data_IF_620138772434
#
_entry.id   IF_620138772434
#
_cell.length_a   1.000
_cell.length_b   1.000
_cell.length_c   1.000
_cell.angle_alpha   90.00
_cell.angle_beta   90.00
_cell.angle_gamma   90.00
#
_symmetry.space_group_name_H-M   'P 1'
#
loop_
_entity.id
_entity.type
_entity.pdbx_description
1 polymer ?
#
# COMPACT_ATOMS: atom_id res chain seq x y z
N UNK A 1 -11.05 18.54 -6.76
CA UNK A 1 -12.28 19.47 -6.05
C UNK A 1 -11.83 18.90 -3.95
N UNK A 2 -10.53 18.16 -3.70
CA UNK A 2 -10.56 18.24 -2.60
C UNK A 2 -8.82 19.14 -2.38
N UNK A 3 -8.75 19.60 -2.76
CA UNK A 3 -7.59 19.97 -2.48
C UNK A 3 -8.26 21.36 -2.32
N UNK A 4 -9.13 21.84 -2.82
CA UNK A 4 -10.02 22.80 -2.29
C UNK A 4 -9.64 23.42 -1.49
N UNK A 5 -10.02 22.91 -0.41
CA UNK A 5 -10.17 22.82 1.43
C UNK A 5 -8.68 23.79 1.93
N UNK A 6 -7.49 23.00 1.11
CA UNK A 6 -6.33 23.44 1.77
C UNK A 6 -5.84 24.43 0.67
N UNK A 7 -6.20 24.48 -0.54
CA UNK A 7 -5.13 25.50 -1.70
C UNK A 7 -5.58 27.09 -1.21
N UNK A 8 -6.22 27.72 -0.53
CA UNK A 8 -6.47 28.98 -0.29
C UNK A 8 -5.02 28.84 0.50
N UNK A 9 -4.23 28.21 1.37
CA UNK A 9 -3.43 28.48 2.47
C UNK A 9 -2.09 28.76 2.24
N UNK A 10 -2.01 28.19 0.85
CA UNK A 10 -0.82 27.99 -0.02
C UNK A 10 -0.16 28.84 -1.15
N UNK A 11 1.19 29.75 -1.04
CA UNK A 11 0.93 30.77 -2.70
C UNK A 11 0.76 30.16 -3.61
N UNK A 12 0.57 30.54 -4.80
CA UNK A 12 0.15 30.35 -6.16
C UNK A 12 0.97 29.31 -6.93
N UNK A 13 2.36 29.54 -6.74
CA UNK A 13 3.25 27.98 -6.78
C UNK A 13 3.29 26.92 -6.18
N UNK A 14 2.78 27.09 -4.78
CA UNK A 14 2.27 25.62 -4.46
C UNK A 14 1.03 24.84 -4.31
N UNK A 15 0.26 25.82 -5.23
CA UNK A 15 -0.99 25.54 -5.70
C UNK A 15 -1.15 25.00 -6.97
N UNK A 16 -0.50 25.75 -7.75
CA UNK A 16 0.16 24.54 -9.16
C UNK A 16 0.49 23.07 -8.78
N UNK A 17 1.72 22.85 -8.04
CA UNK A 17 2.28 22.18 -8.06
C UNK A 17 1.06 21.07 -7.02
N UNK A 18 0.67 21.18 -6.43
CA UNK A 18 -0.84 20.49 -5.41
C UNK A 18 -1.65 20.18 -6.66
N UNK A 19 -1.99 21.04 -7.96
CA UNK A 19 -3.06 20.78 -9.06
C UNK A 19 -2.23 19.64 -9.71
N UNK A 20 -1.48 19.74 -10.04
CA UNK A 20 -0.06 18.99 -11.01
C UNK A 20 0.02 17.84 -11.00
N UNK A 21 -1.34 16.78 -12.15
CA UNK A 21 -1.24 15.45 -11.61
C UNK A 21 0.26 14.40 -12.08
N UNK A 22 0.99 15.36 -12.16
CA UNK A 22 2.20 14.69 -12.91
C UNK A 22 3.33 14.25 -10.91
N UNK A 23 3.00 14.84 -10.24
CA UNK A 23 3.17 15.14 -9.20
C UNK A 23 2.45 14.20 -8.24
N UNK A 24 3.39 13.15 -7.75
CA UNK A 24 3.05 11.76 -6.76
C UNK A 24 2.94 12.61 -5.20
N UNK A 25 4.27 12.82 -4.78
CA UNK A 25 4.96 13.43 -3.68
C UNK A 25 5.23 15.22 -3.54
N UNK A 26 4.57 15.87 -2.95
CA UNK A 26 5.26 17.34 -3.00
C UNK A 26 5.57 17.45 -1.15
N UNK A 27 6.79 17.60 -1.34
CA UNK A 27 7.46 17.44 0.15
C UNK A 27 7.60 19.35 0.55
N UNK A 28 7.23 19.38 1.53
CA UNK A 28 8.31 21.33 2.13
C UNK A 28 9.09 21.24 3.44
N UNK A 29 9.92 21.42 3.28
CA UNK A 29 10.89 20.64 4.24
C UNK A 29 11.47 22.01 5.03
N UNK A 30 10.76 22.62 5.71
CA UNK A 30 10.55 23.90 6.60
C UNK A 30 11.75 24.96 5.52
N UNK A 31 12.70 25.29 5.82
CA UNK A 31 13.56 26.23 5.23
C UNK A 31 14.70 25.82 3.84
N UNK A 32 14.64 24.61 4.28
CA UNK A 32 15.43 23.78 3.25
C UNK A 32 15.15 23.35 1.99
N UNK A 33 13.64 23.58 1.74
CA UNK A 33 12.99 24.05 0.18
C UNK A 33 11.78 22.84 0.26
N UNK A 34 11.39 23.08 -1.23
CA UNK A 34 9.84 22.30 -1.63
C UNK A 34 11.03 21.40 -2.77
N UNK A 35 10.76 19.98 -2.67
CA UNK A 35 10.69 19.08 -3.31
C UNK A 35 9.31 18.19 -3.76
N UNK A 36 9.72 17.71 -5.03
CA UNK A 36 8.33 17.17 -6.09
C UNK A 36 8.63 15.62 -6.18
N UNK A 37 8.29 14.85 -5.93
CA UNK A 37 8.20 13.48 -6.77
C UNK A 37 7.31 13.56 -8.10
N UNK A 38 8.07 13.62 -9.04
CA UNK A 38 7.09 13.89 -10.30
C UNK A 38 7.51 12.06 -11.23
N UNK A 39 6.41 11.19 -11.42
CA UNK A 39 6.83 10.34 -12.15
C UNK A 39 7.97 9.36 -11.69
N UNK A 40 8.24 9.31 -9.92
CA UNK A 40 9.20 8.29 -9.73
C UNK A 40 11.07 9.50 -9.06
N UNK A 41 10.55 10.71 -10.00
CA UNK A 41 11.87 11.25 -9.96
C UNK A 41 11.49 12.47 -8.66
N UNK A 42 12.47 12.41 -7.63
CA UNK A 42 12.42 13.65 -7.11
C UNK A 42 13.59 14.71 -7.54
N UNK A 43 12.45 15.95 -7.48
CA UNK A 43 13.31 16.95 -8.51
C UNK A 43 13.00 18.20 -7.09
N UNK A 44 13.95 18.93 -6.67
CA UNK A 44 13.65 20.17 -6.15
C UNK A 44 13.43 21.15 -6.63
N UNK A 45 12.23 21.54 -6.16
CA UNK A 45 11.60 23.00 -6.88
C UNK A 45 11.99 24.56 -6.50
N UNK A 46 12.46 24.97 -7.20
CA UNK A 46 13.00 26.65 -7.02
C UNK A 46 11.63 27.11 -6.78
N UNK A 47 11.08 28.06 -5.42
CA UNK A 47 10.15 29.06 -5.78
C UNK A 47 10.59 30.39 -6.13
N UNK A 48 10.36 30.88 -6.48
CA UNK A 48 10.38 32.66 -6.42
C UNK A 48 10.14 33.37 -5.64
N UNK A 49 9.06 33.00 -4.40
CA UNK A 49 9.08 33.68 -3.14
C UNK A 49 9.55 32.70 -2.30
N UNK A 50 10.41 32.62 -1.05
CA UNK A 50 10.75 31.66 -0.64
C UNK A 50 9.51 31.85 0.54
N UNK A 51 8.95 30.89 1.33
CA UNK A 51 8.52 30.41 2.06
C UNK A 51 8.66 30.77 3.50
N UNK A 52 8.55 31.48 4.50
CA UNK A 52 9.04 31.37 5.83
C UNK A 52 8.70 30.47 6.89
N UNK A 53 8.77 30.45 7.28
CA UNK A 53 8.82 29.16 8.49
C UNK A 53 7.16 29.68 9.25
N UNK A 54 7.17 30.89 9.31
CA UNK A 54 6.12 31.20 10.29
C UNK A 54 4.59 31.30 9.08
N UNK A 55 5.13 31.87 8.14
CA UNK A 55 3.62 31.40 6.97
C UNK A 55 3.41 29.67 6.39
N UNK A 56 4.42 29.35 6.75
CA UNK A 56 3.92 27.50 6.46
C UNK A 56 3.53 27.28 7.91
N UNK A 57 3.91 27.59 8.87
CA UNK A 57 3.13 27.20 9.95
C UNK A 57 1.86 27.20 10.17
N UNK A 58 1.73 29.27 9.75
CA UNK A 58 -0.04 29.47 9.78
C UNK A 58 -1.01 28.63 8.88
N UNK A 59 -0.09 28.57 7.53
CA UNK A 59 -0.79 27.60 7.07
C UNK A 59 -1.24 25.78 7.15
N UNK A 60 0.04 25.24 7.72
CA UNK A 60 -0.44 24.10 8.43
C UNK A 60 -1.82 23.85 9.13
N UNK A 61 -1.32 24.85 10.38
CA UNK A 61 -2.23 25.15 11.57
C UNK A 61 -3.34 25.27 10.98
N UNK A 62 -3.64 26.11 10.07
CA UNK A 62 -5.31 26.28 9.19
C UNK A 62 -5.93 25.00 8.41
N UNK A 63 -4.73 24.12 7.61
CA UNK A 63 -5.25 22.82 7.61
C UNK A 63 -5.43 21.99 8.39
N UNK A 64 -4.34 21.91 9.92
CA UNK A 64 -5.39 21.06 10.51
C UNK A 64 -6.61 21.07 10.85
N UNK A 65 -7.03 22.59 11.09
CA UNK A 65 -8.43 23.26 11.56
C UNK A 65 -9.42 22.38 11.06
N UNK A 66 -9.47 22.90 9.85
CA UNK A 66 -10.15 22.25 9.03
C UNK A 66 -10.56 21.18 8.65
N UNK A 67 -9.51 20.68 9.12
CA UNK A 67 -9.54 18.50 9.21
C UNK A 67 -9.70 17.90 10.16
N UNK A 68 -10.71 19.05 11.49
CA UNK A 68 -10.54 18.53 12.54
C UNK A 68 -9.64 18.23 13.78
N UNK A 69 -8.83 18.81 13.56
CA UNK A 69 -7.01 18.28 14.40
C UNK A 69 -6.59 19.34 14.52
N UNK A 70 -6.26 19.65 15.47
CA UNK A 70 -5.29 20.44 16.53
C UNK A 70 -3.64 20.56 16.26
N UNK A 71 -2.76 21.04 15.44
CA UNK A 71 -1.59 21.05 15.86
C UNK A 71 -1.22 21.87 16.87
N UNK A 72 -0.31 21.52 17.52
CA UNK A 72 0.17 22.71 18.53
C UNK A 72 1.88 22.23 19.46
N UNK A 73 2.12 22.89 19.74
CA UNK A 73 3.68 22.56 20.16
C UNK A 73 3.45 21.48 21.25
N UNK A 74 2.28 20.64 21.72
CA UNK A 74 1.92 19.32 22.65
C UNK A 74 1.75 18.56 21.72
N UNK A 75 1.42 18.67 20.56
CA UNK A 75 0.61 17.47 19.79
C UNK A 75 1.71 18.08 18.39
N UNK A 76 2.88 17.91 18.18
CA UNK A 76 3.35 18.59 16.50
C UNK A 76 3.11 18.01 15.70
N UNK A 77 2.26 16.71 15.97
CA UNK A 77 2.67 15.65 14.58
C UNK A 77 1.21 15.29 14.31
N UNK A 78 1.07 15.51 12.64
CA UNK A 78 -0.37 15.53 12.02
C UNK A 78 -0.07 14.42 10.80
N UNK A 79 -1.23 13.61 11.20
CA UNK A 79 -1.26 12.39 9.79
C UNK A 79 -3.03 12.59 9.32
N UNK A 80 -3.08 13.16 8.70
CA UNK A 80 -4.79 13.31 8.00
C UNK A 80 -4.89 13.08 6.84
N UNK A 81 -5.91 12.95 5.82
CA UNK A 81 -6.24 12.76 5.28
C UNK A 81 -7.82 13.78 4.35
N UNK A 82 -7.15 14.43 3.23
CA UNK A 82 -7.75 15.06 2.66
C UNK A 82 -9.36 14.26 1.76
N UNK A 83 -10.48 14.70 1.50
CA UNK A 83 -11.37 14.09 0.73
C UNK A 83 -11.39 13.37 -0.50
N UNK A 84 -10.47 13.29 -1.21
CA UNK A 84 -9.78 12.88 -2.37
C UNK A 84 -8.89 11.66 -2.00
N UNK A 85 -8.61 11.12 -0.41
CA UNK A 85 -8.04 10.16 0.19
C UNK A 85 -6.55 10.25 -0.23
N UNK A 86 -6.28 12.09 -0.44
CA UNK A 86 -4.47 12.15 -0.51
C UNK A 86 -4.07 12.27 1.42
N UNK A 87 -2.86 11.97 1.68
CA UNK A 87 -2.31 11.86 2.99
C UNK A 87 -1.69 13.14 3.12
N UNK A 88 -2.30 13.90 4.11
CA UNK A 88 -1.06 14.95 4.52
C UNK A 88 0.02 14.67 5.68
N UNK A 89 0.83 14.33 6.44
CA UNK A 89 1.76 14.60 7.14
C UNK A 89 2.40 15.62 7.34
N UNK A 90 2.57 16.14 9.20
CA UNK A 90 3.44 17.13 9.43
C UNK A 90 3.80 16.95 10.23
N UNK A 91 5.02 17.54 10.29
CA UNK A 91 6.05 17.69 11.56
C UNK A 91 5.90 19.42 12.28
N UNK A 92 5.41 19.90 13.57
CA UNK A 92 5.59 21.64 13.46
C UNK A 92 6.51 21.66 14.61
N UNK A 93 6.62 22.73 14.96
CA UNK A 93 7.76 22.73 16.18
C UNK A 93 6.80 22.37 17.72
N UNK A 94 7.75 22.03 18.28
CA UNK A 94 9.06 22.06 18.39
C UNK A 94 10.04 20.87 18.60
N UNK A 95 9.31 20.09 17.41
CA UNK A 95 10.15 18.25 16.72
C UNK A 95 10.52 18.70 15.77
N UNK A 96 9.97 19.58 14.88
CA UNK A 96 11.06 19.75 13.39
C UNK A 96 11.87 20.84 13.85
N UNK A 97 13.38 20.59 13.80
CA UNK A 97 14.35 21.32 14.14
C UNK A 97 14.60 22.84 13.43
N UNK A 98 14.33 22.11 11.85
CA UNK A 98 14.79 23.37 10.53
C UNK A 98 13.53 24.54 10.56
N UNK A 99 12.44 24.31 11.05
CA UNK A 99 11.18 24.51 10.95
C UNK A 99 9.64 23.68 10.50
N UNK A 100 8.74 23.57 10.71
CA UNK A 100 7.70 23.15 10.12
C UNK A 100 7.78 21.83 9.20
N UNK A 101 7.68 21.06 8.89
CA UNK A 101 7.70 19.94 7.85
C UNK A 101 6.29 19.77 6.97
N UNK A 102 5.95 19.66 6.14
CA UNK A 102 4.45 19.51 5.06
C UNK A 102 5.11 18.12 4.00
N UNK A 103 4.31 17.12 4.14
CA UNK A 103 4.27 16.39 3.08
C UNK A 103 2.97 16.16 2.76
N UNK A 104 2.84 16.40 1.58
CA UNK A 104 1.00 15.98 0.38
C UNK A 104 1.46 14.57 -0.42
N UNK A 105 0.99 13.40 0.34
CA UNK A 105 1.03 12.20 -0.93
C UNK A 105 -0.20 12.09 -1.41
N UNK A 106 0.01 12.69 -2.97
CA UNK A 106 -1.41 12.92 -3.85
C UNK A 106 -2.36 11.28 -3.83
N UNK A 107 -3.25 11.31 -3.63
CA UNK A 107 -4.18 9.98 -3.69
C UNK A 107 -4.25 10.28 -5.79
N UNK A 108 -3.13 9.77 -6.33
CA UNK A 108 -3.18 9.73 -7.86
C UNK A 108 -4.05 8.28 -8.60
N UNK A 109 -4.33 8.80 -10.10
CA UNK A 109 -5.17 7.92 -10.70
C UNK A 109 -4.60 6.77 -10.77
N UNK A 110 -5.38 6.08 -10.66
CA UNK A 110 -5.72 4.38 -10.25
C UNK A 110 -5.80 3.83 -12.23
N UNK A 111 -4.79 3.50 -12.08
CA UNK A 111 -4.88 2.50 -13.29
C UNK A 111 -5.67 1.09 -13.65
N UNK A 112 -6.02 0.92 -14.77
CA UNK A 112 -6.58 -0.20 -15.15
C UNK A 112 -5.42 -1.70 -15.46
N UNK A 113 -5.79 -2.83 -15.22
CA UNK A 113 -4.60 -3.53 -15.72
C UNK A 113 -4.43 -3.58 -17.21
N UNK A 114 -5.19 -2.73 -17.99
CA UNK A 114 -4.65 -2.82 -19.86
C UNK A 114 -3.54 -1.39 -19.59
N UNK A 115 -3.79 -0.45 -18.41
CA UNK A 115 -3.01 0.67 -18.70
C UNK A 115 -1.95 0.17 -18.17
N UNK A 116 -1.77 -0.69 -17.58
CA UNK A 116 -0.44 -1.01 -16.72
C UNK A 116 0.35 -1.96 -18.00
N UNK A 117 -0.28 -2.87 -18.92
CA UNK A 117 0.11 -3.32 -19.63
C UNK A 117 0.87 -2.46 -20.80
N UNK A 118 -0.34 -1.60 -21.05
CA UNK A 118 0.64 -0.59 -22.20
C UNK A 118 1.40 0.50 -21.98
N UNK A 119 1.57 0.40 -20.70
CA UNK A 119 2.55 0.97 -20.31
C UNK A 119 3.97 0.01 -19.87
N UNK A 120 4.14 -0.95 -20.17
CA UNK A 120 4.97 -1.95 -20.14
C UNK A 120 5.44 -2.62 -18.65
N UNK A 121 4.43 -1.96 -17.60
CA UNK A 121 4.32 -2.15 -16.39
C UNK A 121 4.26 -3.75 -16.31
N UNK A 122 3.12 -4.07 -16.35
CA UNK A 122 2.66 -5.57 -16.41
C UNK A 122 2.87 -6.07 -17.74
N UNK A 123 3.53 -7.23 -17.94
CA UNK A 123 3.44 -8.00 -18.94
C UNK A 123 1.79 -8.88 -19.77
N UNK A 124 1.31 -8.76 -20.58
CA UNK A 124 0.41 -9.32 -21.05
C UNK A 124 -0.06 -10.91 -20.68
N UNK A 125 0.69 -11.15 -20.67
CA UNK A 125 0.73 -13.06 -20.60
C UNK A 125 0.61 -13.31 -19.11
N UNK A 126 1.45 -12.37 -18.40
CA UNK A 126 1.32 -12.58 -16.72
C UNK A 126 -0.66 -12.00 -16.29
N UNK A 127 -0.40 -10.68 -16.91
CA UNK A 127 -2.17 -10.38 -16.75
C UNK A 127 -3.03 -11.53 -16.89
N UNK A 128 -2.50 -12.15 -18.09
CA UNK A 128 -3.79 -12.93 -18.51
C UNK A 128 -3.74 -14.69 -17.40
N UNK A 129 -2.42 -14.66 -17.34
CA UNK A 129 -2.34 -15.67 -16.25
C UNK A 129 -3.05 -15.47 -14.93
N UNK A 130 -2.45 -14.15 -13.79
CA UNK A 130 -3.09 -13.83 -13.37
C UNK A 130 -4.96 -13.82 -12.63
N UNK A 131 -4.81 -12.73 -14.06
CA UNK A 131 -6.80 -12.74 -14.06
C UNK A 131 -7.55 -14.06 -13.73
N UNK A 132 -6.85 -15.15 -14.69
CA UNK A 132 -7.16 -16.80 -14.81
C UNK A 132 -7.43 -17.23 -13.14
N UNK A 133 -6.20 -16.75 -12.57
CA UNK A 133 -5.72 -17.47 -10.76
C UNK A 133 -6.94 -16.54 -10.02
N UNK A 134 -7.29 -15.27 -10.29
CA UNK A 134 -8.23 -14.28 -9.51
C UNK A 134 -9.02 -15.06 -9.86
N UNK A 135 -10.12 -15.60 -10.99
CA UNK A 135 -11.12 -15.93 -11.49
C UNK A 135 -11.55 -16.92 -10.79
N UNK A 136 -10.65 -18.07 -10.98
CA UNK A 136 -10.45 -19.53 -10.27
C UNK A 136 -10.10 -19.61 -8.54
N UNK A 137 -10.54 -18.15 -8.06
CA UNK A 137 -10.34 -18.00 -6.41
C UNK A 137 -8.90 -18.25 -5.67
N UNK A 138 -7.76 -18.50 -6.54
CA UNK A 138 -6.66 -18.48 -6.00
C UNK A 138 -6.25 -17.39 -5.02
N UNK A 139 -5.69 -17.67 -3.56
CA UNK A 139 -4.73 -16.55 -3.02
C UNK A 139 -3.37 -16.42 -3.19
N UNK A 140 -3.33 -15.04 -3.45
CA UNK A 140 -2.41 -14.54 -4.04
C UNK A 140 -1.70 -13.09 -3.03
N UNK A 141 -0.43 -13.12 -3.22
CA UNK A 141 0.25 -12.14 -2.59
C UNK A 141 1.00 -11.43 -3.28
N UNK A 142 1.22 -10.37 -3.66
CA UNK A 142 1.53 -8.73 -4.62
C UNK A 142 3.10 -8.39 -3.54
N UNK A 143 4.04 -9.01 -3.88
CA UNK A 143 5.36 -8.58 -3.26
C UNK A 143 5.81 -7.11 -3.81
N UNK A 144 6.88 -6.45 -2.91
CA UNK A 144 7.57 -5.97 -3.61
C UNK A 144 8.50 -4.51 -2.27
N UNK A 145 9.26 -3.89 -2.99
CA UNK A 145 9.72 -2.76 -2.15
C UNK A 145 9.16 -1.58 -2.09
N UNK A 146 9.26 -0.37 -1.08
CA UNK A 146 8.79 0.92 -1.04
C UNK A 146 8.40 1.31 -2.21
N UNK A 147 7.10 1.90 -3.03
CA UNK A 147 6.96 2.73 -4.34
C UNK A 147 7.25 1.39 -5.58
N UNK A 148 7.00 0.54 -5.49
CA UNK A 148 6.97 -0.54 -6.40
C UNK A 148 5.83 -0.10 -7.20
N UNK A 149 4.66 -0.31 -6.36
CA UNK A 149 3.33 -0.06 -7.08
C UNK A 149 2.04 -1.29 -6.87
N UNK A 150 2.95 -1.78 -5.60
CA UNK A 150 1.55 -2.86 -4.98
C UNK A 150 0.39 -3.05 -5.02
N UNK A 151 0.25 -1.94 -4.41
CA UNK A 151 -1.52 -1.50 -4.14
C UNK A 151 -2.10 -0.99 -5.32
N UNK A 152 -1.10 -0.20 -6.53
CA UNK A 152 -1.80 0.04 -7.39
C UNK A 152 -1.68 -1.04 -8.67
N UNK A 153 -1.12 -2.39 -8.58
CA UNK A 153 -1.24 -3.37 -9.49
C UNK A 153 -2.64 -4.39 -8.54
N UNK A 154 -2.17 -4.11 -7.50
CA UNK A 154 -3.53 -5.13 -6.85
C UNK A 154 -4.86 -4.29 -7.14
N UNK A 155 -5.12 -3.06 -7.00
CA UNK A 155 -6.41 -2.32 -7.42
C UNK A 155 -6.60 -2.85 -9.07
N UNK A 156 -5.39 -2.70 -9.97
CA UNK A 156 -5.73 -2.96 -11.07
C UNK A 156 -6.53 -4.65 -11.34
N UNK A 157 -5.98 -5.72 -10.77
CA UNK A 157 -6.46 -7.00 -10.84
C UNK A 157 -7.85 -7.08 -9.60
N UNK A 158 -7.96 -6.78 -8.97
CA UNK A 158 -9.22 -6.17 -8.36
C UNK A 158 -10.45 -5.97 -9.01
N UNK A 159 -10.23 -5.18 -10.27
CA UNK A 159 -11.03 -4.94 -11.25
C UNK A 159 -11.88 -6.24 -11.77
N UNK A 160 -10.91 -7.31 -11.13
CA UNK A 160 -11.10 -8.72 -12.22
C UNK A 160 -11.92 -9.68 -11.55
N UNK A 161 -12.07 -9.18 -10.08
CA UNK A 161 -12.71 -10.13 -9.33
C UNK A 161 -14.50 -10.07 -9.73
N UNK A 162 -15.58 -10.98 -9.88
CA UNK A 162 -16.47 -11.55 -10.37
C UNK A 162 -17.20 -10.42 -9.71
N UNK A 163 -18.76 -9.33 -9.78
CA UNK A 163 -19.24 -9.03 -9.40
C UNK A 163 -20.39 -9.61 -8.33
N UNK A 164 -20.22 -10.62 -8.48
CA UNK A 164 -21.60 -11.56 -7.80
C UNK A 164 -20.88 -12.07 -6.40
N UNK A 165 -19.70 -11.76 -6.11
CA UNK A 165 -18.74 -11.34 -5.20
C UNK A 165 -18.47 -10.93 -4.10
N UNK A 166 -18.49 -11.22 -2.49
CA UNK A 166 -18.62 -10.17 -1.93
C UNK A 166 -16.75 -10.07 -1.29
N UNK A 167 -16.27 -8.67 -1.12
CA UNK A 167 -15.27 -8.20 -0.84
C UNK A 167 -15.39 -7.28 0.54
N UNK A 168 -14.69 -7.81 1.59
CA UNK A 168 -14.00 -7.44 2.43
C UNK A 168 -12.88 -7.06 2.51
N UNK A 169 -12.47 -5.58 2.39
CA UNK A 169 -11.70 -5.38 2.02
C UNK A 169 -10.78 -4.38 3.22
N UNK A 170 -9.37 -4.72 3.85
CA UNK A 170 -8.50 -4.31 5.33
C UNK A 170 -7.68 -3.85 5.25
N UNK A 171 -7.69 -2.40 5.39
CA UNK A 171 -6.29 -1.34 5.37
C UNK A 171 -5.99 -0.77 6.51
N UNK A 172 -4.70 -0.68 6.52
CA UNK A 172 -4.12 0.53 7.60
C UNK A 172 -3.05 1.24 6.91
N UNK A 173 -3.24 2.42 6.33
CA UNK A 173 -4.55 3.26 6.82
C UNK A 173 -5.03 2.46 5.25
N UNK A 174 -6.82 3.27 4.79
CA UNK A 174 -7.41 2.65 3.56
C UNK A 174 -6.92 3.50 2.43
N UNK A 175 -6.21 2.96 1.27
CA UNK A 175 -5.91 3.42 0.15
C UNK A 175 -6.47 3.27 -0.82
N UNK A 176 -7.45 1.65 -1.01
CA UNK A 176 -7.94 0.97 -2.02
C UNK A 176 -9.47 1.64 -2.34
N UNK A 177 -9.63 2.58 -3.56
CA UNK A 177 -11.06 2.45 -4.14
C UNK A 177 -11.06 1.51 -4.80
N UNK A 178 -11.88 0.54 -3.79
CA UNK A 178 -12.43 -0.72 -4.90
C UNK A 178 -13.94 -0.28 -5.48
N UNK A 179 -14.16 -0.04 -6.71
CA UNK A 179 -15.30 -0.14 -7.37
C UNK A 179 -15.88 -1.28 -8.05
N UNK A 180 -16.08 -2.01 -6.38
CA UNK A 180 -17.10 -3.33 -6.61
C UNK A 180 -18.21 -3.44 -6.17
N UNK A 181 -19.51 -3.87 -6.32
CA UNK A 181 -21.26 -3.71 -6.16
C UNK A 181 -20.80 -3.71 -4.90
N UNK A 182 -20.51 -5.38 -4.23
CA UNK A 182 -20.44 -5.88 -2.70
C UNK A 182 -18.69 -5.72 -2.55
N UNK A 183 -18.68 -4.84 -1.90
CA UNK A 183 -17.06 -4.42 -1.29
C UNK A 183 -17.97 -3.54 -0.16
N UNK A 184 -16.83 -4.21 1.04
CA UNK A 184 -17.42 -3.42 2.19
C UNK A 184 -15.65 -2.92 2.55
N UNK A 185 -15.76 -2.08 2.76
CA UNK A 185 -14.28 -1.58 3.33
C UNK A 185 -13.84 -1.09 4.93
N UNK A 186 -12.79 -1.47 5.37
CA UNK A 186 -12.93 -1.22 7.03
C UNK A 186 -11.56 -0.80 7.06
N UNK A 187 -11.27 0.37 8.09
CA UNK A 187 -9.93 0.54 7.99
C UNK A 187 -9.47 0.86 9.53
N UNK A 188 -8.34 -0.22 10.04
CA UNK A 188 -7.80 -0.28 10.96
C UNK A 188 -7.61 1.36 12.12
N UNK A 189 -7.45 0.93 13.32
CA UNK A 189 -7.45 2.18 14.13
C UNK A 189 -6.37 2.14 14.94
N UNK A 190 -5.01 3.20 14.48
CA UNK A 190 -3.87 3.08 15.83
C UNK A 190 -4.83 3.57 17.36
N UNK A 191 -3.98 3.37 18.12
CA UNK A 191 -4.46 3.82 19.69
C UNK A 191 -4.05 5.43 19.84
N UNK A 192 -4.71 5.78 19.90
CA UNK A 192 -4.73 7.05 20.44
C UNK A 192 -5.45 7.73 21.84
N UNK A 193 -4.98 8.84 22.27
CA UNK A 193 -5.65 9.57 23.80
C UNK A 193 -6.85 8.93 23.43
N UNK A 194 -7.98 8.40 24.17
CA UNK A 194 -9.22 8.52 24.14
C UNK A 194 -9.98 7.41 22.99
N UNK A 195 -9.40 6.65 22.51
CA UNK A 195 -9.55 6.00 21.41
C UNK A 195 -9.24 4.51 20.78
N UNK A 196 -9.98 3.73 21.43
CA UNK A 196 -9.38 2.02 21.36
C UNK A 196 -9.15 1.78 20.31
N UNK A 197 -7.71 1.13 20.23
CA UNK A 197 -7.23 0.94 18.54
C UNK A 197 -8.25 -0.35 18.07
N UNK A 198 -8.10 -0.67 17.06
CA UNK A 198 -8.92 -2.18 16.36
C UNK A 198 -7.63 -1.94 15.09
N UNK A 199 -7.80 -3.63 15.51
CA UNK A 199 -6.23 -3.99 14.83
C UNK A 199 -6.30 -4.65 13.52
N UNK A 200 -5.72 -4.54 12.58
CA UNK A 200 -6.46 -5.43 11.19
C UNK A 200 -6.50 -7.25 11.75
N UNK A 201 -5.92 -7.85 12.72
CA UNK A 201 -6.23 -9.08 13.29
C UNK A 201 -7.60 -9.07 13.79
N UNK A 202 -8.21 -8.18 14.08
CA UNK A 202 -9.55 -8.07 15.13
C UNK A 202 -10.21 -8.01 13.77
N UNK A 203 -9.76 -7.24 12.49
CA UNK A 203 -10.75 -6.82 11.29
C UNK A 203 -11.00 -7.91 10.62
N UNK A 204 -9.81 -9.26 10.38
CA UNK A 204 -9.93 -10.14 9.48
C UNK A 204 -10.72 -11.32 10.54
N UNK A 205 -10.86 -11.49 11.74
CA UNK A 205 -11.60 -12.04 12.79
C UNK A 205 -13.14 -11.83 12.78
N UNK A 206 -13.69 -10.31 12.34
CA UNK A 206 -14.66 -10.17 11.97
C UNK A 206 -14.97 -10.15 10.90
N UNK A 207 -14.25 -10.07 9.62
CA UNK A 207 -14.58 -10.23 8.21
C UNK A 207 -15.25 -11.60 8.10
N UNK A 208 -14.60 -13.18 9.08
CA UNK A 208 -15.08 -14.46 8.78
C UNK A 208 -16.61 -14.59 9.33
N UNK A 209 -17.45 -13.47 9.90
CA UNK A 209 -18.48 -13.04 10.65
C UNK A 209 -19.71 -12.51 9.45
N UNK A 210 -18.99 -11.47 8.19
CA UNK A 210 -19.69 -11.22 7.65
C UNK A 210 -20.11 -11.84 5.89
N UNK A 211 -20.08 -12.90 5.88
CA UNK A 211 -20.03 -13.97 4.78
C UNK A 211 -19.31 -13.14 3.81
N UNK A 212 -17.71 -13.03 3.94
CA UNK A 212 -17.01 -12.50 2.85
C UNK A 212 -16.95 -13.89 1.86
N UNK A 213 -17.04 -13.90 0.63
CA UNK A 213 -16.26 -13.93 -0.56
C UNK A 213 -14.96 -14.31 -1.23
N UNK A 214 -14.20 -12.83 -0.41
CA UNK A 214 -12.90 -12.62 -0.54
C UNK A 214 -12.67 -12.28 0.60
N UNK A 215 -11.24 -11.73 1.04
CA UNK A 215 -10.78 -11.07 2.45
C UNK A 215 -9.58 -9.91 1.29
N UNK A 216 -9.90 -9.18 1.29
CA UNK A 216 -8.39 -8.26 0.29
C UNK A 216 -7.91 -7.69 1.25
N UNK A 217 -6.81 -8.02 1.70
CA UNK A 217 -5.87 -7.31 2.96
C UNK A 217 -4.81 -6.08 2.14
N UNK A 218 -5.02 -4.64 2.20
CA UNK A 218 -3.79 -3.75 1.86
C UNK A 218 -2.48 -4.12 1.93
N UNK A 219 -2.15 -4.17 3.17
CA UNK A 219 -0.44 -4.62 3.26
C UNK A 219 -0.44 -5.33 4.72
N UNK A 220 -0.38 -6.73 4.82
CA UNK A 220 0.16 -7.72 5.55
C UNK A 220 1.30 -6.87 6.23
N UNK A 221 1.09 -6.79 7.78
CA UNK A 221 2.08 -6.45 8.80
C UNK A 221 1.92 -6.99 10.10
N UNK A 222 3.22 -7.34 10.57
CA UNK A 222 3.28 -8.36 11.67
C UNK A 222 2.39 -8.94 12.10
N UNK A 223 1.81 -8.85 13.38
CA UNK A 223 0.86 -10.66 13.66
C UNK A 223 -0.32 -10.50 12.87
N UNK A 224 -0.96 -9.43 12.03
CA UNK A 224 -1.93 -10.00 10.83
C UNK A 224 -1.77 -11.63 9.73
N UNK A 225 -0.63 -11.56 9.48
CA UNK A 225 0.06 -12.38 8.84
C UNK A 225 -1.08 -13.94 9.66
N UNK A 226 -0.44 -13.80 10.19
CA UNK A 226 -1.44 -15.64 10.87
C UNK A 226 -2.53 -15.71 10.64
N UNK A 227 -3.23 -14.59 11.34
CA UNK A 227 -4.50 -14.72 10.76
C UNK A 227 -5.15 -14.94 9.58
N UNK A 228 -4.94 -13.78 8.66
CA UNK A 228 -4.40 -13.95 7.14
C UNK A 228 -4.54 -15.33 6.33
N UNK A 229 -3.38 -15.92 7.16
CA UNK A 229 -3.23 -17.31 7.11
C UNK A 229 -4.37 -18.52 7.25
N UNK A 230 -4.71 -18.38 8.41
CA UNK A 230 -5.82 -19.00 8.89
C UNK A 230 -7.44 -18.72 8.16
N UNK A 231 -7.51 -17.63 7.55
CA UNK A 231 -8.39 -17.05 6.94
C UNK A 231 -8.52 -18.02 5.45
N UNK A 232 -7.21 -17.99 4.94
CA UNK A 232 -6.72 -18.15 3.27
C UNK A 232 -7.26 -20.23 3.93
N UNK A 233 -6.97 -21.05 4.60
CA UNK A 233 -6.74 -22.15 4.91
C UNK A 233 -8.39 -22.58 5.44
N UNK A 234 -9.44 -21.64 5.98
CA UNK A 234 -10.68 -22.02 5.76
C UNK A 234 -11.84 -22.10 5.17
N UNK A 235 -11.24 -22.03 3.90
CA UNK A 235 -12.72 -22.05 2.88
C UNK A 235 -12.60 -20.35 1.95
N UNK A 236 -11.98 -19.22 2.48
CA UNK A 236 -12.22 -18.19 2.05
C UNK A 236 -10.78 -18.13 1.08
N UNK A 237 -11.12 -18.97 -0.13
CA UNK A 237 -10.50 -18.90 -1.82
C UNK A 237 -10.14 -17.62 -2.01
N UNK A 238 -9.60 -17.16 -2.66
CA UNK A 238 -9.55 -16.05 -3.38
C UNK A 238 -8.71 -14.36 -2.99
N UNK A 239 -8.01 -14.55 -2.04
CA UNK A 239 -7.77 -13.50 -0.56
C UNK A 239 -6.26 -12.95 -1.38
N UNK A 240 -6.55 -11.56 -1.61
CA UNK A 240 -5.54 -11.16 -1.87
C UNK A 240 -4.79 -10.21 -0.76
N UNK A 241 -3.30 -10.26 -0.90
CA UNK A 241 -2.63 -8.66 -0.08
C UNK A 241 -1.25 -8.32 -0.31
N UNK A 242 -0.82 -7.90 -0.55
CA UNK A 242 0.45 -6.93 -0.98
C UNK A 242 1.18 -7.47 0.37
N UNK A 243 2.54 -7.29 0.49
CA UNK A 243 3.65 -7.80 1.44
C UNK A 243 4.57 -6.91 0.73
N UNK A 244 5.67 -6.47 1.62
CA UNK A 244 7.20 -6.25 1.51
C UNK A 244 8.04 -7.15 1.70
N UNK A 245 8.70 -7.24 0.04
CA UNK A 245 9.45 -8.35 -0.11
C UNK A 245 10.50 -7.75 -1.81
N UNK A 246 11.89 -8.51 -0.91
CA UNK A 246 12.95 -8.75 -2.26
C UNK A 246 12.71 -9.37 -3.46
N UNK A 247 11.65 -10.57 -3.51
CA UNK A 247 11.57 -11.60 -4.58
C UNK A 247 10.58 -12.46 -4.25
N UNK A 248 9.96 -12.86 -5.00
CA UNK A 248 8.81 -13.46 -4.89
C UNK A 248 8.74 -14.46 -4.02
N UNK A 249 9.74 -15.34 -3.65
CA UNK A 249 10.74 -16.36 -2.85
C UNK A 249 10.34 -15.98 -1.13
N UNK A 250 11.40 -14.44 -1.64
CA UNK A 250 11.22 -13.92 -0.33
C UNK A 250 10.18 -13.64 0.43
N UNK A 251 9.17 -13.61 -0.17
CA UNK A 251 7.53 -13.03 0.21
C UNK A 251 6.86 -14.17 1.02
N UNK A 252 7.37 -15.54 0.48
CA UNK A 252 6.50 -16.64 1.27
C UNK A 252 7.32 -17.10 2.70
N UNK A 253 8.60 -16.64 2.39
CA UNK A 253 9.45 -16.69 3.45
C UNK A 253 8.97 -15.50 5.12
N UNK A 254 8.94 -14.14 4.37
CA UNK A 254 8.33 -13.24 5.42
C UNK A 254 7.17 -13.71 5.54
N UNK A 255 6.21 -13.78 5.03
CA UNK A 255 4.87 -13.75 5.40
C UNK A 255 4.75 -15.13 6.75
N UNK A 256 5.12 -15.72 6.21
CA UNK A 256 5.79 -17.13 7.41
C UNK A 256 6.51 -16.87 8.57
N UNK A 257 7.27 -15.92 8.66
CA UNK A 257 7.97 -15.15 9.99
C UNK A 257 7.37 -14.43 10.38
N UNK A 258 6.17 -13.65 9.80
CA UNK A 258 5.46 -12.80 10.24
C UNK A 258 4.00 -13.12 11.09
N UNK A 259 3.49 -14.43 10.35
CA UNK A 259 2.90 -15.20 11.06
C UNK A 259 3.24 -16.08 12.76
N UNK A 260 4.72 -16.85 12.57
CA UNK A 260 5.13 -17.16 13.60
C UNK A 260 5.74 -16.27 14.67
N UNK A 261 5.91 -14.99 14.37
CA UNK A 261 6.04 -13.98 15.60
C UNK A 261 4.92 -13.26 16.02
N UNK A 262 3.25 -13.47 15.58
CA UNK A 262 2.18 -13.74 16.09
C UNK A 262 1.90 -14.45 17.04
N UNK A 263 2.62 -15.80 17.59
CA UNK A 263 2.71 -17.33 18.21
C UNK A 263 3.71 -17.79 18.65
N UNK A 264 4.13 -17.34 19.82
CA UNK A 264 5.52 -17.96 19.96
C UNK A 264 5.60 -19.22 19.87
N UNK A 265 4.32 -19.70 20.44
CA UNK A 265 4.56 -21.50 20.38
C UNK A 265 4.37 -22.15 19.50
N UNK A 266 4.26 -21.83 18.38
CA UNK A 266 4.14 -22.39 17.02
C UNK A 266 5.54 -23.14 15.92
N UNK A 267 5.65 -24.54 15.67
CA UNK A 267 6.50 -24.25 15.03
C UNK A 267 7.17 -23.92 13.87
N UNK A 268 8.00 -24.02 13.65
CA UNK A 268 8.31 -22.51 12.13
C UNK A 268 7.87 -23.71 11.06
N UNK A 269 8.96 -25.05 11.05
CA UNK A 269 8.00 -25.69 9.80
C UNK A 269 6.76 -26.07 9.86
N UNK A 270 5.70 -26.35 10.49
CA UNK A 270 4.47 -26.14 10.88
C UNK A 270 3.83 -24.66 10.03
N UNK A 271 4.40 -23.56 10.71
CA UNK A 271 3.89 -22.38 9.70
C UNK A 271 4.20 -22.19 8.62
N UNK A 272 5.77 -22.57 7.88
CA UNK A 272 6.01 -22.94 6.69
C UNK A 272 5.30 -23.47 5.64
N UNK A 273 4.78 -24.89 6.04
CA UNK A 273 3.33 -25.82 5.43
C UNK A 273 2.11 -25.10 5.23
N UNK A 274 1.90 -24.42 6.32
CA UNK A 274 0.63 -23.68 6.57
C UNK A 274 0.88 -22.80 5.09
N UNK A 275 1.70 -22.44 5.34
CA UNK A 275 2.25 -20.92 3.78
C UNK A 275 2.04 -21.29 2.38
N UNK A 276 2.56 -22.51 2.57
CA UNK A 276 2.54 -23.26 1.32
C UNK A 276 1.47 -24.24 0.81
N UNK A 277 0.50 -24.14 1.81
CA UNK A 277 -0.92 -24.78 1.61
C UNK A 277 -1.82 -23.40 1.26
N UNK A 278 -1.36 -22.42 1.56
CA UNK A 278 -2.65 -21.06 1.83
C UNK A 278 -2.61 -20.05 0.82
N UNK A 279 -1.32 -19.87 -0.09
CA UNK A 279 -0.69 -18.99 -0.94
C UNK A 279 -0.78 -19.92 -2.37
N UNK A 280 -1.62 -19.75 -3.16
CA UNK A 280 -1.71 -20.42 -4.44
C UNK A 280 -0.21 -19.75 -5.24
N UNK A 281 -0.38 -17.94 -5.39
CA UNK A 281 0.77 -17.26 -6.52
C UNK A 281 1.55 -16.59 -5.61
N UNK A 282 2.47 -16.00 -5.79
CA UNK A 282 3.06 -14.65 -5.69
C UNK A 282 3.43 -13.62 -7.22
N UNK A 283 3.17 -13.20 -7.18
CA UNK A 283 3.49 -11.57 -8.38
C UNK A 283 4.20 -10.50 -7.36
N UNK A 284 5.62 -10.52 -7.88
CA UNK A 284 6.55 -9.67 -7.32
C UNK A 284 6.65 -8.36 -8.49
N UNK A 285 6.80 -7.36 -8.13
CA UNK A 285 7.13 -6.40 -8.55
C UNK A 285 8.62 -5.23 -7.99
N UNK A 286 9.27 -4.76 -8.88
CA UNK A 286 10.20 -3.54 -8.27
C UNK A 286 10.11 -2.04 -9.12
N UNK A 287 10.64 -1.22 -8.81
CA UNK A 287 10.62 -0.05 -9.57
C UNK A 287 12.16 0.35 -9.65
N UNK A 288 13.05 -0.02 -10.85
CA UNK A 288 14.06 -0.19 -11.23
C UNK A 288 14.59 1.22 -10.62
N UNK A 289 16.28 1.69 -11.55
CA UNK A 289 17.20 2.27 -11.09
C UNK A 289 16.44 3.40 -12.01
N UNK A 290 15.40 3.41 -13.07
CA UNK A 290 15.21 4.56 -14.33
C UNK A 290 13.92 5.33 -13.19
N UNK A 291 13.32 4.89 -12.28
CA UNK A 291 12.11 5.05 -11.69
C UNK A 291 10.75 4.53 -12.00
N UNK A 292 11.09 3.41 -13.33
CA UNK A 292 9.76 2.43 -13.63
C UNK A 292 9.75 1.51 -12.75
N UNK A 293 8.37 1.33 -12.83
CA UNK A 293 7.38 -0.08 -11.82
C UNK A 293 7.46 -1.10 -12.78
N UNK A 294 7.61 -2.34 -12.72
CA UNK A 294 7.55 -3.11 -13.33
C UNK A 294 7.70 -4.87 -12.12
N UNK A 295 6.44 -5.44 -13.17
CA UNK A 295 6.86 -7.37 -12.69
C UNK A 295 7.76 -7.68 -12.95
N UNK A 296 7.99 -8.53 -12.58
CA UNK A 296 9.64 -9.01 -12.14
C UNK A 296 9.44 -10.68 -12.18
N UNK A 297 8.63 -10.90 -11.71
CA UNK A 297 8.24 -12.74 -11.18
C UNK A 297 6.95 -12.63 -10.83
N UNK A 298 6.58 -14.02 -11.69
CA UNK A 298 5.26 -14.47 -11.25
C UNK A 298 5.45 -16.29 -10.62
N UNK A 299 5.30 -16.80 -9.36
CA UNK A 299 5.66 -17.82 -9.31
C UNK A 299 4.10 -18.47 -8.70
N UNK A 300 3.77 -19.76 -9.04
CA UNK A 300 2.90 -20.41 -8.73
C UNK A 300 3.29 -21.18 -7.11
N UNK A 301 2.59 -21.45 -6.14
CA UNK A 301 3.29 -22.15 -5.23
C UNK A 301 2.26 -23.59 -5.01
N UNK A 302 3.20 -24.85 -4.74
CA UNK A 302 2.52 -26.25 -4.84
C UNK A 302 2.89 -26.80 -2.87
N UNK A 303 3.33 -26.28 -2.28
CA UNK A 303 3.53 -26.31 -0.90
C UNK A 303 4.89 -25.85 -0.59
N UNK A 304 5.00 -26.95 0.66
CA UNK A 304 6.80 -26.64 1.17
C UNK A 304 6.83 -28.27 1.59
N UNK A 305 8.32 -28.56 1.43
CA UNK A 305 9.12 -30.05 1.29
C UNK A 305 9.63 -29.87 2.55
N UNK A 306 9.00 -30.71 3.31
CA UNK A 306 9.56 -30.46 4.77
C UNK A 306 10.93 -31.61 4.69
N UNK A 307 11.36 -32.13 3.64
CA UNK A 307 12.34 -32.89 3.18
C UNK A 307 13.68 -31.97 2.94
N UNK A 308 13.39 -30.73 1.85
CA UNK A 308 14.49 -29.87 1.87
C UNK A 308 14.18 -28.64 2.47
N UNK A 309 13.18 -28.48 2.89
CA UNK A 309 12.82 -27.30 4.00
C UNK A 309 12.80 -26.12 3.07
N UNK A 310 12.12 -25.93 2.04
CA UNK A 310 11.63 -24.96 1.34
C UNK A 310 10.42 -25.27 0.63
N UNK A 311 10.00 -24.06 -0.11
CA UNK A 311 8.58 -23.59 -0.50
C UNK A 311 8.96 -24.55 -1.73
N UNK A 312 7.73 -25.23 -2.29
CA UNK A 312 7.47 -25.68 -3.97
C UNK A 312 7.11 -24.79 -5.07
N UNK A 313 7.72 -24.53 -6.06
CA UNK A 313 6.86 -23.16 -6.54
C UNK A 313 7.95 -23.72 -8.43
N UNK A 314 6.56 -23.33 -8.80
CA UNK A 314 6.96 -22.86 -10.43
C UNK A 314 7.15 -21.89 -10.44
N UNK A 315 8.17 -21.37 -11.39
CA UNK A 315 8.20 -20.03 -11.78
C UNK A 315 7.30 -20.25 -13.27
N UNK A 316 6.67 -19.24 -13.44
CA UNK A 316 5.60 -19.27 -14.66
C UNK A 316 6.19 -17.12 -15.14
N UNK A 317 6.82 -16.84 -14.97
CA UNK A 317 7.38 -15.54 -15.21
C UNK A 317 8.84 -14.96 -14.67
N UNK A 318 9.69 -14.95 -15.24
CA UNK A 318 10.56 -13.93 -14.46
C UNK A 318 11.20 -13.08 -16.28
N UNK A 319 10.99 -11.61 -15.90
CA UNK A 319 11.81 -10.68 -16.46
C UNK A 319 13.23 -10.49 -17.08
N UNK A 320 14.12 -10.59 -17.72
CA UNK A 320 15.27 -10.81 -18.32
C UNK A 320 15.83 -9.90 -17.60
N UNK A 321 16.89 -9.56 -17.21
CA UNK A 321 17.67 -8.99 -15.77
C UNK A 321 18.22 -8.10 -17.78
N UNK A 322 17.56 -6.74 -17.32
CA UNK A 322 18.28 -5.79 -18.19
C UNK A 322 19.54 -5.50 -17.35
N UNK A 323 20.43 -6.04 -17.82
CA UNK A 323 22.18 -5.11 -17.67
C UNK A 323 21.64 -3.73 -17.99
N UNK A 324 22.08 -3.08 -16.51
CA UNK A 324 22.15 -1.47 -16.85
C UNK A 324 23.51 -1.58 -17.99
N UNK A 325 23.24 -0.98 -19.33
CA UNK A 325 24.52 -0.62 -20.11
C UNK A 325 24.61 1.15 -19.91
#
# INVERSE_FOLDING_TARGET
>A
MSFDLILPFFPEELRALLLDPSISDLMINGTSGVFADRNGVVEQIGLTQPFTNERLQAAIERVARILGQDLTTQNPILNTRLPDGSRVAVVGSPSSINGPTFTVRKFNRWFTSNELVASGSLPVNVRDKVVRLIEGRKNGIIAGGTGSGKTTLMKALLDHVPHRERLIVIEQPAELKVAHPNAVRWEAVAEIPGQVAVTPSQLVAAALRHRPDRIIMGEIRDECGYDLLQAMNTGHGGTLSTLHADSALDALDRLADMALSARTNLNQQFIRSQTGKAVDFVLYCERDSTGRRRVRELITVEGYSHTDQCFVTEEIYRASSTAAA
#
